data_IF_920037772961
#
_entry.id   IF_920037772961
#
_cell.length_a   1.000
_cell.length_b   1.000
_cell.length_c   1.000
_cell.angle_alpha   90.00
_cell.angle_beta   90.00
_cell.angle_gamma   90.00
#
_symmetry.space_group_name_H-M   'P 1'
#
loop_
_entity.id
_entity.type
_entity.pdbx_description
1 polymer ?
#
# COMPACT_ATOMS: atom_id res chain seq x y z
N UNK A 1 0.44 -27.35 -21.67
CA UNK A 1 0.67 -27.41 -20.10
C UNK A 1 1.80 -26.43 -20.02
N UNK A 2 1.40 -24.92 -20.19
CA UNK A 2 2.57 -24.30 -20.41
C UNK A 2 2.89 -24.28 -19.24
N UNK A 3 4.66 -24.44 -18.70
CA UNK A 3 5.33 -24.14 -18.05
C UNK A 3 5.35 -22.80 -17.39
N UNK A 4 5.01 -22.48 -15.96
CA UNK A 4 4.76 -21.51 -15.14
C UNK A 4 6.51 -20.35 -15.60
N UNK A 5 6.14 -19.15 -15.63
CA UNK A 5 7.98 -19.11 -16.23
C UNK A 5 8.56 -18.92 -14.78
N UNK A 6 9.66 -18.55 -14.76
CA UNK A 6 10.59 -18.43 -13.37
C UNK A 6 10.12 -17.01 -12.42
N UNK A 7 9.09 -16.59 -13.49
CA UNK A 7 9.00 -15.08 -12.34
C UNK A 7 7.64 -15.20 -11.99
N UNK A 8 6.68 -16.05 -12.60
CA UNK A 8 5.32 -16.57 -12.10
C UNK A 8 5.60 -17.33 -11.03
N UNK A 9 6.37 -18.04 -10.80
CA UNK A 9 6.29 -19.26 -10.11
C UNK A 9 6.91 -18.37 -8.62
N UNK A 10 7.88 -18.06 -8.56
CA UNK A 10 8.63 -17.07 -7.91
C UNK A 10 8.13 -16.23 -7.09
N UNK A 11 7.31 -15.20 -7.96
CA UNK A 11 6.90 -14.23 -7.84
C UNK A 11 5.38 -14.65 -6.75
N UNK A 12 4.61 -15.37 -7.42
CA UNK A 12 3.10 -16.18 -6.47
C UNK A 12 4.24 -16.87 -5.05
N UNK A 13 5.14 -17.62 -5.26
CA UNK A 13 5.30 -18.10 -3.97
C UNK A 13 5.81 -17.05 -3.06
N UNK A 14 6.61 -15.67 -3.45
CA UNK A 14 6.61 -14.49 -2.41
C UNK A 14 5.76 -14.28 -1.91
N UNK A 15 4.08 -13.74 -2.46
CA UNK A 15 2.60 -13.59 -2.09
C UNK A 15 2.12 -14.49 -1.28
N UNK A 16 2.47 -16.25 -1.34
CA UNK A 16 1.96 -17.13 -0.53
C UNK A 16 3.01 -16.56 0.71
N UNK A 17 4.17 -16.72 0.68
CA UNK A 17 5.16 -16.19 2.08
C UNK A 17 4.59 -15.00 2.56
N UNK A 18 4.03 -13.80 2.16
CA UNK A 18 3.87 -12.95 2.59
C UNK A 18 2.43 -13.02 3.90
N UNK A 19 1.39 -13.97 2.61
CA UNK A 19 0.09 -13.89 3.06
C UNK A 19 0.17 -15.33 4.27
N UNK A 20 1.26 -16.04 4.04
CA UNK A 20 1.02 -17.09 5.25
C UNK A 20 1.86 -16.39 6.51
N UNK A 21 3.30 -15.71 6.19
CA UNK A 21 3.79 -14.66 7.74
C UNK A 21 2.57 -13.94 8.24
N UNK A 22 1.45 -12.81 7.36
CA UNK A 22 0.59 -11.98 8.26
C UNK A 22 0.14 -12.94 9.08
N UNK A 23 -0.84 -14.19 8.60
CA UNK A 23 -1.78 -15.14 9.34
C UNK A 23 -1.36 -15.71 10.09
N UNK A 24 -0.17 -16.22 10.01
CA UNK A 24 0.43 -16.95 11.36
C UNK A 24 1.06 -15.59 12.04
N UNK A 25 1.66 -14.58 12.08
CA UNK A 25 1.77 -13.50 12.96
C UNK A 25 0.96 -13.22 13.22
N UNK A 26 -0.32 -12.59 13.12
CA UNK A 26 -1.31 -12.00 13.27
C UNK A 26 -1.60 -13.30 14.36
N UNK A 27 -2.21 -14.51 14.22
CA UNK A 27 -2.38 -15.46 14.93
C UNK A 27 -1.58 -16.21 16.17
N UNK A 28 -0.23 -15.75 15.85
CA UNK A 28 0.76 -15.79 16.87
C UNK A 28 0.74 -14.71 18.31
N UNK A 29 0.48 -13.29 17.50
CA UNK A 29 0.49 -12.32 18.62
C UNK A 29 -0.55 -12.51 19.20
N UNK A 30 -1.83 -12.90 18.70
CA UNK A 30 -3.44 -12.77 19.21
C UNK A 30 -3.14 -13.74 20.78
N UNK A 31 -2.82 -14.78 20.07
CA UNK A 31 -2.48 -16.06 20.81
C UNK A 31 -1.66 -15.92 22.26
N UNK A 32 -0.84 -15.35 21.92
CA UNK A 32 0.65 -14.67 22.48
C UNK A 32 0.04 -13.69 23.63
N UNK A 33 -0.59 -12.97 23.16
CA UNK A 33 -1.37 -11.94 24.01
C UNK A 33 -2.43 -12.50 25.05
N UNK A 34 -3.37 -13.42 24.99
CA UNK A 34 -4.37 -14.33 25.39
C UNK A 34 -3.70 -15.11 26.50
N UNK A 35 -2.54 -15.44 25.99
CA UNK A 35 -2.13 -16.66 27.38
C UNK A 35 -0.90 -15.78 27.60
N UNK A 36 -0.44 -14.63 27.84
CA UNK A 36 0.53 -14.17 28.33
C UNK A 36 2.14 -14.89 27.73
N UNK A 37 2.27 -15.63 26.69
CA UNK A 37 3.19 -15.97 26.31
C UNK A 37 3.84 -15.20 25.60
N UNK A 38 5.20 -14.60 26.66
CA UNK A 38 6.04 -13.62 25.76
C UNK A 38 6.81 -14.81 25.02
N UNK A 39 6.96 -15.96 24.41
CA UNK A 39 8.21 -16.39 24.06
C UNK A 39 7.50 -16.06 22.06
N UNK A 40 6.19 -16.23 22.44
CA UNK A 40 5.32 -16.09 21.05
C UNK A 40 5.10 -14.52 20.44
N UNK A 41 4.63 -13.75 21.29
CA UNK A 41 4.99 -12.28 20.88
C UNK A 41 6.42 -11.91 20.75
N UNK A 42 7.45 -12.34 20.88
CA UNK A 42 8.83 -11.88 20.54
C UNK A 42 9.17 -12.87 19.13
N UNK A 43 8.10 -13.45 18.25
CA UNK A 43 8.10 -13.87 17.24
C UNK A 43 7.49 -12.68 16.33
N UNK A 44 6.86 -11.65 16.75
CA UNK A 44 6.65 -10.89 15.49
C UNK A 44 7.54 -10.18 14.96
N UNK A 45 8.23 -9.60 15.35
CA UNK A 45 9.04 -9.37 14.09
C UNK A 45 9.52 -10.00 13.14
N UNK A 46 9.87 -11.48 13.49
CA UNK A 46 10.15 -12.53 12.58
C UNK A 46 9.16 -12.36 11.45
N UNK A 47 7.90 -12.96 11.76
CA UNK A 47 6.67 -12.86 10.49
C UNK A 47 6.41 -11.42 10.33
N UNK A 48 6.71 -10.04 10.69
CA UNK A 48 7.25 -8.92 9.87
C UNK A 48 8.17 -8.82 8.80
N UNK A 49 9.38 -9.61 9.08
CA UNK A 49 10.34 -9.55 7.73
C UNK A 49 10.40 -10.80 7.20
N UNK A 50 9.44 -11.81 7.37
CA UNK A 50 9.46 -12.91 6.41
C UNK A 50 8.34 -12.52 5.25
N UNK A 51 7.02 -11.70 5.91
CA UNK A 51 6.32 -11.01 5.05
C UNK A 51 6.58 -10.03 4.36
N UNK A 52 7.64 -9.20 4.48
CA UNK A 52 8.36 -8.15 4.17
C UNK A 52 9.40 -8.92 2.89
N UNK A 53 10.04 -9.81 3.46
CA UNK A 53 10.76 -10.72 2.21
C UNK A 53 9.97 -11.50 1.28
N UNK A 54 8.68 -11.54 1.54
CA UNK A 54 8.23 -12.47 0.43
C UNK A 54 7.57 -11.44 -0.31
N UNK A 55 7.36 -10.32 -0.20
CA UNK A 55 6.59 -9.17 -0.88
C UNK A 55 7.90 -8.50 -1.47
N UNK A 56 8.54 -8.67 -1.18
CA UNK A 56 10.46 -7.91 -1.68
C UNK A 56 10.43 -8.91 -3.15
N UNK A 57 10.67 -10.19 -2.68
CA UNK A 57 10.57 -11.22 -3.32
C UNK A 57 9.45 -11.29 -4.99
N UNK A 58 8.37 -11.06 -4.60
CA UNK A 58 7.47 -10.84 -5.88
C UNK A 58 7.64 -9.51 -6.55
N UNK A 59 7.64 -8.33 -6.16
CA UNK A 59 8.09 -7.62 -6.69
C UNK A 59 9.31 -7.29 -7.36
N UNK A 60 10.53 -7.83 -7.12
CA UNK A 60 11.70 -8.42 -7.69
C UNK A 60 11.81 -8.66 -9.05
N UNK A 61 10.75 -10.22 -8.88
CA UNK A 61 9.92 -11.58 -10.01
C UNK A 61 9.06 -10.51 -10.86
N UNK A 62 8.19 -9.72 -10.63
CA UNK A 62 7.51 -8.29 -11.65
C UNK A 62 8.48 -7.83 -12.12
N UNK A 63 9.55 -6.84 -11.84
CA UNK A 63 10.61 -6.02 -12.26
C UNK A 63 11.27 -6.56 -13.64
N UNK A 64 11.97 -8.18 -12.98
CA UNK A 64 12.66 -8.27 -13.07
C UNK A 64 11.46 -9.10 -14.47
N UNK A 65 10.58 -9.50 -14.45
CA UNK A 65 9.57 -9.61 -16.11
C UNK A 65 9.59 -8.74 -17.05
N UNK A 66 9.13 -7.69 -16.26
CA UNK A 66 9.25 -6.13 -16.92
C UNK A 66 10.15 -6.12 -17.71
N UNK A 67 11.55 -5.77 -17.06
CA UNK A 67 12.98 -5.69 -17.61
C UNK A 67 13.15 -6.44 -18.94
N UNK A 68 12.87 -7.86 -18.53
CA UNK A 68 13.13 -9.18 -19.44
C UNK A 68 12.31 -9.02 -20.02
N UNK A 69 11.31 -8.47 -20.59
CA UNK A 69 10.05 -8.30 -21.43
C UNK A 69 9.43 -9.89 -21.69
N UNK A 70 9.19 -10.40 -20.33
CA UNK A 70 8.56 -11.92 -20.03
C UNK A 70 7.20 -12.02 -20.69
N UNK A 71 6.54 -11.68 -21.61
CA UNK A 71 5.32 -11.78 -22.48
C UNK A 71 4.63 -12.98 -21.88
N UNK A 72 5.32 -13.86 -21.12
CA UNK A 72 4.23 -15.20 -20.30
C UNK A 72 3.54 -14.78 -19.76
N UNK A 73 3.35 -13.43 -18.89
CA UNK A 73 2.82 -12.86 -18.15
C UNK A 73 1.47 -12.25 -18.71
N UNK A 74 0.35 -12.36 -18.24
CA UNK A 74 -0.73 -11.43 -18.77
C UNK A 74 -0.39 -10.08 -18.59
N UNK A 75 -0.09 -9.31 -17.12
CA UNK A 75 0.57 -8.12 -16.68
C UNK A 75 1.65 -7.66 -17.65
N UNK A 76 2.39 -8.15 -18.56
CA UNK A 76 3.24 -7.72 -19.34
C UNK A 76 3.11 -7.91 -20.58
N UNK A 77 2.06 -8.59 -20.74
CA UNK A 77 1.40 -8.29 -22.48
C UNK A 77 0.71 -7.12 -21.86
N UNK A 78 -0.35 -6.43 -20.99
CA UNK A 78 -0.85 -5.65 -20.94
C UNK A 78 -0.43 -3.95 -20.68
N UNK A 79 1.14 -3.71 -20.20
CA UNK A 79 1.64 -2.46 -19.71
C UNK A 79 3.00 -2.63 -20.36
N UNK A 80 3.36 -4.07 -21.03
CA UNK A 80 4.84 -4.00 -21.61
C UNK A 80 5.00 -3.89 -23.31
N UNK A 81 6.21 -3.30 -23.50
CA UNK A 81 5.99 -3.22 -24.80
C UNK A 81 7.59 -3.19 -25.24
N UNK A 82 7.86 -3.79 -26.58
CA UNK A 82 9.29 -4.25 -27.27
C UNK A 82 9.98 -2.43 -27.57
N UNK A 83 9.27 -1.42 -27.42
CA UNK A 83 9.79 -0.13 -27.47
C UNK A 83 9.59 0.26 -26.34
N UNK A 84 9.41 0.04 -25.47
CA UNK A 84 9.48 1.04 -23.75
C UNK A 84 10.58 1.21 -23.35
N UNK A 85 11.37 2.53 -23.35
CA UNK A 85 12.65 2.43 -23.40
C UNK A 85 12.98 2.04 -21.46
N UNK A 86 14.32 1.37 -21.38
CA UNK A 86 14.26 0.75 -20.14
C UNK A 86 14.10 1.41 -18.68
N UNK A 87 14.09 2.78 -18.40
CA UNK A 87 14.09 3.33 -17.40
C UNK A 87 12.16 3.27 -17.06
N UNK A 88 11.19 3.34 -18.25
CA UNK A 88 10.27 3.54 -17.90
C UNK A 88 9.54 2.22 -17.30
N UNK A 89 10.30 0.88 -18.15
CA UNK A 89 9.81 -0.37 -17.84
C UNK A 89 9.72 -0.81 -16.18
N UNK A 90 10.27 -0.11 -15.30
CA UNK A 90 10.52 0.04 -13.94
C UNK A 90 9.47 0.61 -13.72
N UNK A 91 8.21 1.99 -13.89
CA UNK A 91 7.49 2.87 -13.56
C UNK A 91 6.21 1.42 -13.95
N UNK A 92 6.42 0.75 -15.81
CA UNK A 92 5.30 0.15 -15.98
C UNK A 92 4.66 -0.84 -14.59
N UNK A 93 5.25 -1.34 -13.33
CA UNK A 93 5.07 -2.04 -12.72
C UNK A 93 3.81 -1.23 -11.65
N UNK A 94 3.86 0.00 -12.05
CA UNK A 94 2.56 0.28 -10.92
C UNK A 94 1.72 1.57 -12.07
N UNK A 95 1.94 1.11 -13.64
CA UNK A 95 0.88 1.48 -14.50
C UNK A 95 -0.62 0.87 -14.54
N UNK A 96 -1.00 -0.43 -13.56
CA UNK A 96 -2.41 -0.48 -13.55
C UNK A 96 -2.52 -1.32 -12.61
N UNK A 97 -3.58 -1.92 -12.68
CA UNK A 97 -3.84 -1.92 -11.29
C UNK A 97 -3.15 -3.74 -10.63
N UNK A 98 -2.71 -4.69 -11.15
CA UNK A 98 -2.14 -5.55 -10.39
C UNK A 98 -0.78 -5.61 -9.45
N UNK A 99 -0.05 -4.59 -10.69
CA UNK A 99 1.02 -4.04 -10.16
C UNK A 99 0.97 -2.56 -9.39
N UNK A 100 -0.13 -2.17 -9.46
CA UNK A 100 -0.42 -1.20 -8.36
C UNK A 100 -0.55 -1.78 -6.75
N UNK A 101 -1.03 -2.61 -6.89
CA UNK A 101 -1.65 -3.63 -5.78
C UNK A 101 -0.26 -3.98 -4.78
N UNK A 102 0.90 -4.36 -6.15
CA UNK A 102 2.00 -4.79 -5.55
C UNK A 102 2.65 -3.52 -4.83
N UNK A 103 2.89 -2.94 -5.60
CA UNK A 103 3.64 -1.81 -4.88
C UNK A 103 2.40 -1.24 -3.03
N UNK A 104 1.32 -1.25 -3.24
CA UNK A 104 0.88 -1.31 -2.38
C UNK A 104 1.09 -2.07 -1.06
N UNK A 105 0.78 -3.04 -1.38
CA UNK A 105 1.50 -4.38 -0.26
C UNK A 105 3.20 -4.31 -0.32
N UNK A 106 4.26 -4.05 -0.97
CA UNK A 106 5.54 -3.52 -0.54
C UNK A 106 5.71 -2.62 0.57
N UNK A 107 4.71 -1.49 0.21
CA UNK A 107 4.87 -0.11 1.07
C UNK A 107 4.71 -0.87 2.67
N UNK A 108 2.94 -1.28 2.84
CA UNK A 108 2.50 -1.96 3.90
C UNK A 108 3.64 -3.02 4.19
N UNK A 109 4.57 -4.17 3.71
CA UNK A 109 5.87 -4.87 4.14
C UNK A 109 6.69 -3.88 4.91
N UNK A 110 7.09 -2.93 3.91
CA UNK A 110 8.25 -1.84 4.74
C UNK A 110 7.43 -1.21 5.80
N UNK A 111 5.97 -1.05 6.05
CA UNK A 111 5.74 -0.48 7.46
C UNK A 111 5.65 -1.42 8.55
N UNK A 112 4.97 -2.34 8.02
CA UNK A 112 4.73 -3.56 9.02
C UNK A 112 6.31 -3.88 9.77
N UNK A 113 7.27 -4.16 8.85
CA UNK A 113 8.53 -4.39 9.43
C UNK A 113 9.62 -3.50 10.14
N UNK A 114 9.40 -1.96 9.69
CA UNK A 114 9.76 -1.02 10.46
C UNK A 114 9.00 -0.63 12.01
N UNK A 115 7.88 -0.94 11.96
CA UNK A 115 6.74 -0.97 13.23
C UNK A 115 7.53 -2.36 14.00
N UNK A 116 7.62 -2.98 14.04
CA UNK A 116 8.06 -4.25 14.27
C UNK A 116 9.72 -4.46 14.98
N UNK A 117 10.40 -3.93 13.91
CA UNK A 117 11.41 -3.37 14.06
C UNK A 117 11.79 -2.03 15.41
N UNK A 118 11.02 -1.44 15.08
CA UNK A 118 10.77 0.24 15.82
C UNK A 118 10.45 -0.07 17.44
N UNK A 119 9.85 -1.44 17.77
CA UNK A 119 9.10 -1.73 18.74
C UNK A 119 9.82 -2.99 19.24
N UNK A 120 10.53 -3.51 19.03
CA UNK A 120 11.24 -4.74 19.00
C UNK A 120 11.68 -5.21 20.51
N UNK A 121 12.27 -4.25 21.28
CA UNK A 121 12.09 -4.21 22.66
C UNK A 121 11.15 -4.32 23.42
N UNK A 122 9.94 -4.26 22.88
CA UNK A 122 8.55 -3.91 23.70
C UNK A 122 7.70 -4.69 22.72
N UNK A 123 7.83 -5.88 22.46
CA UNK A 123 7.19 -6.85 22.07
C UNK A 123 6.13 -7.62 23.06
N UNK A 124 5.83 -7.68 24.34
CA UNK A 124 5.13 -7.53 25.26
C UNK A 124 4.28 -6.33 25.57
N UNK A 125 4.19 -5.42 25.15
CA UNK A 125 3.40 -4.55 25.03
C UNK A 125 2.16 -4.65 24.21
N UNK A 126 1.24 -4.97 25.03
CA UNK A 126 0.00 -5.02 24.37
C UNK A 126 -0.75 -4.50 23.14
N UNK A 127 -0.15 -2.95 23.51
CA UNK A 127 -0.76 -1.93 22.69
C UNK A 127 -0.49 -2.37 20.96
N UNK A 128 1.60 -2.17 21.19
CA UNK A 128 1.67 -3.03 20.67
C UNK A 128 1.46 -4.16 19.37
N UNK A 129 1.37 -5.44 20.27
CA UNK A 129 0.66 -6.20 19.87
C UNK A 129 -0.36 -6.06 18.91
N UNK A 130 -1.39 -5.95 19.42
CA UNK A 130 -2.50 -4.96 18.62
C UNK A 130 -2.69 -4.29 17.21
N UNK A 131 -1.73 -3.28 17.37
CA UNK A 131 -1.31 -2.68 16.32
C UNK A 131 -0.78 -3.97 15.20
N UNK A 132 0.75 -4.31 15.76
CA UNK A 132 0.84 -5.52 14.23
C UNK A 132 -0.14 -6.55 14.09
N UNK A 133 -1.09 -6.43 15.01
CA UNK A 133 -2.54 -7.83 14.78
C UNK A 133 -3.19 -6.73 13.35
N UNK A 134 -3.53 -5.98 13.66
CA UNK A 134 -3.75 -4.94 12.74
C UNK A 134 -3.40 -4.77 11.30
N UNK A 135 -1.90 -4.49 11.36
CA UNK A 135 -0.98 -4.17 10.60
C UNK A 135 -0.89 -5.59 9.45
N UNK A 136 -0.79 -6.84 10.12
CA UNK A 136 -0.45 -7.77 9.65
C UNK A 136 -2.36 -8.17 8.77
N UNK A 137 -3.22 -8.08 9.37
CA UNK A 137 -4.62 -8.38 8.84
C UNK A 137 -4.77 -7.63 7.81
N UNK A 138 -4.41 -5.91 7.74
CA UNK A 138 -4.23 -5.06 6.19
C UNK A 138 -3.26 -5.67 5.36
N UNK A 139 -2.08 -5.77 5.88
CA UNK A 139 -0.52 -6.56 4.61
C UNK A 139 -1.38 -7.92 4.33
N UNK A 140 -1.84 -8.68 4.90
CA UNK A 140 -2.73 -10.34 4.51
C UNK A 140 -3.81 -9.92 3.52
N UNK A 141 -4.81 -8.99 3.54
CA UNK A 141 -5.41 -8.79 3.01
C UNK A 141 -5.11 -8.18 1.48
N UNK A 142 -4.07 -7.15 1.37
CA UNK A 142 -3.33 -7.06 0.27
C UNK A 142 -2.66 -8.02 -0.89
N UNK A 143 -2.05 -8.80 0.21
CA UNK A 143 -1.27 -10.08 -0.54
C UNK A 143 -2.36 -11.15 -1.15
N UNK A 144 -3.51 -11.18 -0.31
CA UNK A 144 -4.95 -11.78 -0.85
C UNK A 144 -5.57 -11.91 -2.15
N UNK A 145 -5.47 -10.09 -1.91
CA UNK A 145 -5.75 -9.22 -3.30
C UNK A 145 -4.98 -9.98 -4.78
N UNK A 146 -3.81 -9.47 -4.40
CA UNK A 146 -2.31 -9.68 -5.02
C UNK A 146 -2.04 -11.35 -5.90
N UNK A 147 -3.09 -12.31 -4.65
CA UNK A 147 -3.21 -13.91 -4.58
C UNK A 147 -4.00 -13.97 -5.82
N UNK A 148 -5.13 -13.53 -5.76
CA UNK A 148 -6.85 -13.71 -6.25
C UNK A 148 -7.02 -12.42 -6.82
N UNK A 149 -7.89 -11.65 -7.36
CA UNK A 149 -8.58 -10.53 -8.37
C UNK A 149 -7.41 -9.54 -8.84
N UNK A 150 -6.37 -9.25 -8.68
CA UNK A 150 -5.27 -8.74 -8.90
C UNK A 150 -4.05 -9.42 -8.84
N UNK A 151 -4.28 -10.60 -9.43
CA UNK A 151 -2.85 -11.47 -10.02
C UNK A 151 -2.08 -11.08 -11.29
N UNK A 152 -0.63 -10.35 -10.67
CA UNK A 152 0.22 -9.70 -11.36
C UNK A 152 1.08 -10.82 -12.19
N UNK A 153 1.28 -11.70 -11.91
CA UNK A 153 1.40 -13.12 -11.89
C UNK A 153 0.85 -13.96 -13.11
N UNK A 154 -0.75 -13.69 -13.63
CA UNK A 154 -1.55 -14.48 -14.26
C UNK A 154 -1.07 -14.99 -15.85
N UNK A 155 -1.20 -16.09 -15.90
CA UNK A 155 -0.62 -16.12 -17.93
C UNK A 155 -1.43 -15.86 -18.64
N UNK A 156 -0.33 -15.37 -19.48
CA UNK A 156 -0.89 -14.71 -20.71
C UNK A 156 -1.20 -15.49 -22.14
N UNK A 157 -1.92 -14.73 -22.90
CA UNK A 157 -2.23 -15.30 -24.12
C UNK A 157 -0.82 -15.88 -24.59
N UNK A 158 -0.88 -17.18 -25.61
CA UNK A 158 0.36 -17.58 -26.16
C UNK A 158 0.41 -17.03 -27.57
N UNK A 159 1.60 -16.80 -27.82
CA UNK A 159 2.15 -15.82 -29.29
C UNK A 159 2.56 -14.18 -29.53
N UNK A 160 2.20 -13.64 -27.82
CA UNK A 160 2.10 -12.52 -28.14
C UNK A 160 3.74 -12.62 -27.41
N UNK A 161 4.20 -11.05 -28.20
CA UNK A 161 5.77 -11.47 -28.39
C UNK A 161 5.95 -9.35 -27.94
N UNK A 162 5.36 -8.63 -27.76
CA UNK A 162 4.49 -7.03 -27.44
C UNK A 162 3.28 -6.87 -26.84
N UNK A 163 3.40 -6.00 -26.01
CA UNK A 163 2.27 -5.70 -25.54
C UNK A 163 1.76 -3.84 -26.05
N UNK A 164 1.01 -3.21 -25.84
CA UNK A 164 0.65 -1.56 -26.57
C UNK A 164 1.18 -0.46 -25.38
N UNK A 165 2.17 -1.40 -24.66
CA UNK A 165 2.94 -0.65 -23.24
C UNK A 165 2.18 0.09 -22.58
N UNK A 166 2.37 0.90 -21.14
CA UNK A 166 1.46 1.93 -20.60
C UNK A 166 0.62 2.55 -21.02
N UNK A 167 -0.31 3.51 -20.77
CA UNK A 167 -1.07 4.10 -21.14
C UNK A 167 -0.13 5.14 -21.76
N UNK A 168 -0.57 5.98 -23.18
CA UNK A 168 0.29 6.73 -23.40
C UNK A 168 0.68 8.43 -22.72
N UNK A 169 -0.83 8.80 -22.20
CA UNK A 169 -0.35 9.92 -21.18
C UNK A 169 0.12 9.35 -19.79
N UNK A 170 0.94 8.29 -19.55
CA UNK A 170 1.73 8.19 -18.42
C UNK A 170 3.50 7.61 -18.78
N UNK A 171 3.34 7.54 -20.47
CA UNK A 171 4.52 7.28 -20.88
C UNK A 171 5.55 8.49 -21.24
N UNK A 172 6.50 8.22 -20.86
CA UNK A 172 7.90 9.37 -21.08
C UNK A 172 8.11 10.44 -20.39
N UNK A 173 7.57 10.46 -19.18
CA UNK A 173 7.69 11.31 -17.93
C UNK A 173 7.77 11.09 -16.92
N UNK A 174 9.52 11.86 -16.88
CA UNK A 174 10.14 11.51 -15.42
C UNK A 174 9.10 10.88 -14.31
N UNK A 175 7.75 12.09 -13.78
CA UNK A 175 6.99 12.02 -12.71
C UNK A 175 6.27 10.80 -12.95
N UNK A 176 5.78 10.04 -13.74
CA UNK A 176 5.88 8.68 -13.75
C UNK A 176 6.48 7.36 -12.53
N UNK A 177 8.09 8.22 -12.49
CA UNK A 177 8.68 7.21 -11.83
C UNK A 177 8.69 7.48 -10.00
N UNK A 178 8.68 8.68 -9.89
CA UNK A 178 8.14 9.30 -8.36
C UNK A 178 7.26 9.65 -7.66
N UNK A 179 6.29 10.24 -9.06
CA UNK A 179 4.85 10.52 -7.85
C UNK A 179 4.01 9.50 -7.20
N UNK A 180 3.62 8.36 -7.90
CA UNK A 180 3.26 7.20 -7.38
C UNK A 180 3.70 6.13 -6.23
N UNK A 181 4.95 6.15 -6.64
CA UNK A 181 5.69 5.58 -4.94
C UNK A 181 5.69 6.60 -4.19
N UNK A 182 5.58 7.96 -3.99
CA UNK A 182 5.76 9.15 -3.17
C UNK A 182 4.34 9.24 -2.58
N UNK A 183 3.49 8.86 -3.55
CA UNK A 183 1.85 9.23 -3.30
C UNK A 183 1.52 7.94 -2.07
N UNK A 184 2.21 6.46 -2.88
CA UNK A 184 1.88 5.48 -1.76
C UNK A 184 2.62 5.98 -0.04
N UNK A 185 3.79 6.07 -0.12
CA UNK A 185 4.55 6.22 1.11
C UNK A 185 3.57 6.55 2.06
N UNK A 186 2.77 8.16 1.71
CA UNK A 186 1.74 9.04 2.26
C UNK A 186 0.25 7.95 2.55
N UNK A 187 0.54 7.90 1.78
CA UNK A 187 -1.48 7.25 1.47
C UNK A 187 -1.34 5.62 1.97
N UNK A 188 -0.55 5.17 2.20
CA UNK A 188 -0.64 3.66 2.92
C UNK A 188 -0.02 4.14 4.04
N UNK A 189 1.06 4.70 4.43
CA UNK A 189 1.37 5.14 5.51
C UNK A 189 0.23 5.79 6.90
N UNK A 190 -0.66 6.09 6.72
CA UNK A 190 -1.52 5.93 7.54
C UNK A 190 -2.27 4.80 8.05
N UNK A 191 -1.68 3.65 7.19
CA UNK A 191 -2.21 2.23 8.35
C UNK A 191 -1.44 2.05 9.64
N UNK A 192 -0.34 2.86 9.53
CA UNK A 192 0.29 2.75 10.89
C UNK A 192 -0.80 3.57 12.47
N UNK A 193 -1.10 5.00 11.77
CA UNK A 193 -1.30 5.45 13.09
C UNK A 193 -3.03 4.89 13.26
N UNK A 194 -3.66 4.24 12.20
CA UNK A 194 -4.94 3.59 12.56
C UNK A 194 -4.59 2.25 13.01
N UNK A 195 -3.47 1.78 13.04
CA UNK A 195 -3.80 0.39 13.59
C UNK A 195 -3.07 0.50 15.07
N UNK A 196 -2.31 1.53 15.37
CA UNK A 196 -1.95 2.02 17.03
C UNK A 196 -3.53 2.44 17.32
N UNK A 197 -4.53 3.58 16.66
CA UNK A 197 -5.69 3.73 16.94
C UNK A 197 -6.73 2.89 17.42
N UNK A 198 -6.72 1.53 16.51
CA UNK A 198 -7.63 0.18 16.81
C UNK A 198 -7.07 -0.16 18.03
N UNK A 199 -5.53 -0.65 18.17
CA UNK A 199 -5.22 -0.77 19.72
C UNK A 199 -5.29 -0.03 20.63
N UNK A 200 -5.78 0.97 20.37
CA UNK A 200 -5.06 1.89 21.79
C UNK A 200 -7.16 1.67 22.05
N UNK A 201 -8.08 1.60 21.22
CA UNK A 201 -9.08 1.18 22.09
C UNK A 201 -9.73 -0.22 22.30
N UNK A 202 -9.23 -1.49 21.75
CA UNK A 202 -8.81 -2.79 22.27
C UNK A 202 -8.52 -2.54 23.27
N UNK A 203 -7.58 -2.48 23.94
CA UNK A 203 -6.67 -2.12 25.09
C UNK A 203 -7.61 -1.05 25.89
N UNK A 204 -8.29 0.05 25.74
CA UNK A 204 -8.68 0.60 26.60
C UNK A 204 -7.90 2.11 26.91
N UNK A 205 -6.78 2.12 26.06
CA UNK A 205 -5.35 3.05 26.52
C UNK A 205 -5.87 4.12 25.39
N UNK A 206 -6.70 4.59 26.29
CA UNK A 206 -7.44 6.15 24.94
C UNK A 206 -6.07 7.51 25.60
N UNK A 207 -5.56 6.93 26.17
CA UNK A 207 -4.55 8.73 27.06
C UNK A 207 -3.73 8.50 26.23
N UNK A 208 -2.72 9.73 26.74
CA UNK A 208 -1.81 10.32 25.61
C UNK A 208 -0.75 9.63 24.92
N UNK A 209 -0.66 8.35 25.87
CA UNK A 209 0.92 7.51 25.02
C UNK A 209 0.60 6.74 23.94
N UNK A 210 -0.25 6.53 23.17
CA UNK A 210 -0.36 5.94 21.93
C UNK A 210 -0.21 7.32 21.01
N UNK A 211 -0.88 8.68 21.05
CA UNK A 211 -0.49 9.23 19.96
C UNK A 211 1.26 9.91 20.23
N UNK A 212 2.08 9.72 21.37
CA UNK A 212 3.54 9.76 21.08
C UNK A 212 3.87 8.78 20.42
N UNK A 213 3.70 7.70 20.48
CA UNK A 213 4.13 6.45 19.38
C UNK A 213 3.73 6.92 18.03
N UNK A 214 2.41 7.19 17.41
CA UNK A 214 2.01 7.35 16.22
C UNK A 214 2.23 8.94 15.27
N UNK A 215 2.70 9.75 16.42
CA UNK A 215 2.96 11.27 16.04
C UNK A 215 3.67 11.18 14.69
N UNK A 216 5.06 10.69 14.77
CA UNK A 216 6.08 11.02 13.56
C UNK A 216 5.73 9.94 12.00
N UNK A 217 4.62 9.09 12.81
CA UNK A 217 4.11 8.26 11.40
C UNK A 217 3.38 8.64 10.77
N UNK A 218 2.03 9.86 11.52
CA UNK A 218 1.39 10.46 11.14
C UNK A 218 1.56 11.16 10.17
N UNK A 219 2.61 12.55 10.61
CA UNK A 219 3.42 13.63 10.08
C UNK A 219 4.32 13.20 9.10
N UNK A 220 5.02 11.76 9.15
CA UNK A 220 5.57 11.58 8.08
C UNK A 220 4.61 10.80 6.88
N UNK A 221 3.69 10.27 6.85
CA UNK A 221 2.50 9.98 6.08
C UNK A 221 1.80 11.11 5.60
N UNK A 222 1.33 12.08 6.56
CA UNK A 222 1.38 13.42 5.80
C UNK A 222 1.80 13.96 4.95
N UNK A 223 2.98 14.44 5.22
CA UNK A 223 4.13 15.00 4.56
C UNK A 223 4.35 14.43 2.94
N UNK A 224 4.48 12.93 3.18
CA UNK A 224 4.46 12.23 1.79
C UNK A 224 3.37 12.46 0.98
N UNK A 225 2.24 12.56 1.35
CA UNK A 225 1.16 12.51 0.94
C UNK A 225 0.70 13.67 0.27
N UNK A 226 1.11 14.96 1.24
CA UNK A 226 1.28 16.31 0.03
C UNK A 226 2.18 16.43 -0.88
N UNK A 227 3.38 15.73 -0.77
CA UNK A 227 4.38 15.93 -1.72
C UNK A 227 3.72 14.94 -2.75
N UNK A 228 3.05 14.03 -2.63
CA UNK A 228 2.39 13.23 -3.94
C UNK A 228 1.77 13.62 -4.41
N UNK A 229 0.61 14.88 -3.68
CA UNK A 229 -0.53 15.10 -4.38
C UNK A 229 0.15 16.80 -4.71
N UNK A 230 1.15 17.44 -4.70
CA UNK A 230 1.92 18.34 -5.25
C UNK A 230 2.51 17.88 -6.80
N UNK A 231 3.23 16.91 -6.24
CA UNK A 231 3.85 16.24 -7.82
C UNK A 231 2.90 15.68 -8.50
N UNK A 232 1.55 15.25 -8.56
CA UNK A 232 0.48 14.90 -9.35
C UNK A 232 0.21 16.22 -9.53
N UNK A 233 0.16 17.27 -8.94
CA UNK A 233 -0.69 18.54 -9.58
C UNK A 233 0.17 18.92 -10.78
N UNK A 234 2.19 18.96 -10.87
CA UNK A 234 2.67 18.75 -11.69
C UNK A 234 2.48 18.37 -12.97
N UNK A 235 2.47 16.98 -12.53
CA UNK A 235 2.42 15.52 -13.72
C UNK A 235 1.23 16.08 -14.59
N UNK A 236 0.19 16.45 -14.12
CA UNK A 236 -1.39 17.10 -14.60
C UNK A 236 -1.32 18.00 -15.74
N UNK A 237 -0.53 19.16 -15.02
CA UNK A 237 -0.07 20.57 -15.65
C UNK A 237 0.71 19.89 -17.02
N UNK A 238 2.28 19.31 -16.39
CA UNK A 238 2.53 18.98 -18.45
C UNK A 238 1.77 17.94 -19.20
N UNK A 239 1.31 16.84 -18.64
CA UNK A 239 0.89 16.11 -19.73
C UNK A 239 -0.43 16.02 -20.10
N UNK A 240 -1.47 16.93 -19.12
CA UNK A 240 -2.68 16.61 -19.13
C UNK A 240 -3.30 17.23 -20.07
N UNK A 241 -3.77 17.72 -20.61
CA UNK A 241 -4.59 18.68 -21.93
C UNK A 241 -5.61 19.38 -21.68
N UNK A 242 -5.68 19.63 -19.78
CA UNK A 242 -6.85 20.52 -19.28
C UNK A 242 -5.88 22.02 -18.81
N UNK A 243 -4.77 21.59 -19.48
CA UNK A 243 -3.91 23.29 -19.27
C UNK A 243 -3.89 23.42 -17.43
N UNK A 244 -4.13 22.38 -16.59
CA UNK A 244 -4.10 23.26 -15.24
C UNK A 244 -3.62 22.36 -14.11
N UNK A 245 -3.57 22.30 -12.90
CA UNK A 245 -2.78 21.65 -12.11
C UNK A 245 -3.42 20.49 -11.22
N UNK A 246 -4.81 20.91 -11.31
CA UNK A 246 -6.19 20.30 -10.80
C UNK A 246 -7.14 19.94 -11.54
N UNK A 247 -7.98 19.19 -11.57
CA UNK A 247 -9.11 19.27 -12.39
C UNK A 247 -10.17 18.95 -11.52
N UNK A 248 -10.23 18.36 -10.18
CA UNK A 248 -11.25 17.71 -9.67
C UNK A 248 -11.42 16.41 -9.92
N UNK A 249 -10.85 15.42 -10.62
CA UNK A 249 -11.02 14.33 -11.01
C UNK A 249 -11.53 13.64 -9.78
N UNK A 250 -12.25 12.23 -9.90
CA UNK A 250 -12.22 11.44 -9.00
C UNK A 250 -11.32 10.83 -8.25
N UNK A 251 -10.18 10.98 -9.16
CA UNK A 251 -8.92 9.75 -7.97
C UNK A 251 -8.39 11.12 -7.35
N UNK A 252 -8.39 12.46 -8.07
CA UNK A 252 -7.85 13.52 -7.20
C UNK A 252 -7.99 13.59 -5.90
N UNK A 253 -9.87 13.53 -6.10
CA UNK A 253 -10.49 13.89 -4.79
C UNK A 253 -10.09 12.69 -3.85
N UNK A 254 -10.24 11.30 -4.34
CA UNK A 254 -9.20 10.21 -3.51
C UNK A 254 -8.23 10.49 -2.59
N UNK A 255 -6.97 11.07 -3.24
CA UNK A 255 -5.94 11.42 -2.65
C UNK A 255 -6.55 12.74 -1.95
N UNK A 256 -7.25 13.64 -2.02
CA UNK A 256 -7.15 14.61 -0.72
C UNK A 256 -8.41 14.18 -0.08
N UNK A 257 -9.15 13.36 -0.09
CA UNK A 257 -10.06 13.38 0.94
C UNK A 257 -9.27 12.55 2.60
N UNK A 258 -8.13 11.97 2.69
CA UNK A 258 -7.54 11.34 3.29
C UNK A 258 -6.27 12.52 3.83
N UNK A 259 -5.96 13.18 3.07
CA UNK A 259 -5.00 14.83 3.21
C UNK A 259 -5.95 15.21 3.78
N UNK A 260 -7.39 16.00 4.00
CA UNK A 260 -8.23 17.06 4.54
C UNK A 260 -8.48 16.19 5.88
N UNK A 261 -8.63 14.95 6.38
CA UNK A 261 -8.73 14.38 7.87
C UNK A 261 -7.56 14.39 8.13
N UNK A 262 -6.69 13.70 7.30
CA UNK A 262 -5.27 13.93 8.21
C UNK A 262 -4.77 15.11 8.49
N UNK A 263 -4.97 16.26 7.67
CA UNK A 263 -4.44 17.65 8.46
C UNK A 263 -5.58 18.23 9.19
N UNK A 264 -6.72 17.91 9.28
CA UNK A 264 -7.69 18.12 11.02
C UNK A 264 -6.98 17.20 11.60
N UNK A 265 -6.57 16.08 11.64
CA UNK A 265 -5.95 15.24 13.12
C UNK A 265 -4.64 15.61 13.55
N UNK A 266 -3.49 16.35 12.43
CA UNK A 266 -2.41 16.69 13.16
C UNK A 266 -2.82 17.94 14.00
N UNK A 267 -3.18 18.88 13.37
CA UNK A 267 -4.19 20.22 14.13
C UNK A 267 -4.97 20.42 15.54
N UNK A 268 -5.78 18.92 15.31
CA UNK A 268 -6.17 18.49 16.42
C UNK A 268 -5.88 17.66 17.55
N UNK A 269 -4.50 17.08 17.29
CA UNK A 269 -3.87 16.44 18.21
C UNK A 269 -2.90 17.20 19.02
N UNK A 270 -2.17 17.96 18.47
CA UNK A 270 -1.89 19.28 19.31
C UNK A 270 -2.38 19.82 20.63
N UNK A 271 -4.08 20.23 20.01
CA UNK A 271 -5.00 20.27 21.18
C UNK A 271 -5.18 19.06 22.37
N UNK A 272 -5.52 18.15 21.71
CA UNK A 272 -5.64 16.83 23.08
C UNK A 272 -4.05 16.84 23.74
N UNK A 273 -3.09 17.04 23.09
CA UNK A 273 -1.80 16.42 23.87
C UNK A 273 -1.42 17.99 24.93
N UNK A 274 -1.59 18.79 24.83
CA UNK A 274 -2.10 20.35 25.19
C UNK A 274 -2.83 20.74 26.25
N UNK A 275 -4.44 20.11 26.30
CA UNK A 275 -5.06 20.38 27.12
C UNK A 275 -6.13 19.18 27.27
N UNK A 276 -5.22 18.14 26.75
CA UNK A 276 -6.52 16.81 26.90
C UNK A 276 -7.82 16.47 26.23
N UNK A 277 -8.17 17.52 25.61
CA UNK A 277 -9.40 17.57 24.93
C UNK A 277 -9.60 16.89 23.83
N UNK A 278 -10.58 16.67 22.95
CA UNK A 278 -10.91 16.01 21.60
C UNK A 278 -10.59 14.27 21.35
N UNK A 279 -10.14 13.89 22.27
CA UNK A 279 -9.54 12.09 22.73
C UNK A 279 -10.70 11.40 21.03
N UNK A 280 -11.94 11.33 21.32
CA UNK A 280 -12.80 10.47 20.69
C UNK A 280 -12.51 11.44 19.02
N UNK A 281 -13.00 12.77 18.90
CA UNK A 281 -12.23 13.35 17.72
C UNK A 281 -11.42 12.82 17.05
N UNK A 282 -10.31 12.90 17.34
CA UNK A 282 -8.97 12.27 17.01
C UNK A 282 -9.28 11.13 16.67
N UNK A 283 -8.99 10.01 17.26
CA UNK A 283 -9.72 8.51 17.07
C UNK A 283 -10.50 8.57 15.82
N UNK A 284 -11.31 9.31 15.60
CA UNK A 284 -12.50 8.96 14.41
C UNK A 284 -12.06 9.97 13.12
N UNK A 285 -10.97 11.22 13.08
CA UNK A 285 -9.77 11.46 12.41
C UNK A 285 -9.00 10.15 11.45
N UNK A 286 -8.27 9.72 12.68
CA UNK A 286 -7.47 8.61 12.24
C UNK A 286 -8.02 7.31 11.48
N UNK A 287 -9.54 6.92 12.13
CA UNK A 287 -10.13 6.07 11.71
C UNK A 287 -10.16 6.55 10.11
N UNK A 288 -11.06 7.63 10.37
CA UNK A 288 -12.08 8.07 8.58
C UNK A 288 -11.04 8.52 8.05
N UNK A 289 -9.44 8.69 8.25
CA UNK A 289 -8.63 9.13 7.06
C UNK A 289 -8.18 7.59 6.42
N UNK A 290 -7.81 6.46 7.59
CA UNK A 290 -7.85 5.29 6.92
C UNK A 290 -8.84 4.49 6.17
N UNK A 291 -9.53 5.11 6.65
CA UNK A 291 -11.13 4.59 5.56
C UNK A 291 -11.45 4.86 4.30
N UNK A 292 -11.07 6.44 4.66
CA UNK A 292 -11.08 6.89 3.28
C UNK A 292 -9.78 6.69 1.94
N UNK A 293 -8.26 6.10 2.68
CA UNK A 293 -7.82 5.79 1.97
C UNK A 293 -8.03 4.15 1.09
N UNK A 294 -9.14 3.36 2.00
CA UNK A 294 -9.12 2.23 1.54
C UNK A 294 -10.51 2.61 0.29
N UNK A 295 -11.57 3.26 0.62
CA UNK A 295 -12.29 4.22 -0.11
C UNK A 295 -11.80 4.02 -1.22
N UNK A 296 -10.91 5.55 -1.08
CA UNK A 296 -10.01 5.89 -2.65
C UNK A 296 -9.50 4.98 -3.56
N UNK A 297 -8.73 3.97 -2.91
CA UNK A 297 -8.34 2.68 -3.53
C UNK A 297 -9.16 1.67 -4.24
N UNK A 298 -10.73 1.32 -3.85
CA UNK A 298 -11.83 1.13 -4.28
C UNK A 298 -11.78 1.87 -5.44
N UNK A 299 -12.60 3.18 -4.78
CA UNK A 299 -12.78 4.10 -5.81
C UNK A 299 -12.10 4.03 -7.37
N UNK A 300 -10.49 4.21 -7.40
CA UNK A 300 -9.77 3.96 -8.50
C UNK A 300 -9.77 2.87 -9.14
N UNK A 301 -10.00 1.80 -8.29
CA UNK A 301 -9.92 0.12 -9.11
C UNK A 301 -10.66 -0.71 -9.59
N UNK A 302 -11.78 0.11 -8.99
CA UNK A 302 -13.15 -0.47 -9.33
C UNK A 302 -13.62 -0.45 -10.58
N UNK A 303 -13.54 0.41 -11.46
CA UNK A 303 -14.22 0.93 -12.72
C UNK A 303 -14.98 1.23 -12.58
N UNK A 304 -15.49 1.84 -11.33
CA UNK A 304 -16.85 2.54 -11.00
C UNK A 304 -16.95 4.13 -11.39
N UNK A 305 -15.88 4.61 -11.70
CA UNK A 305 -15.61 6.10 -11.65
C UNK A 305 -14.75 6.06 -13.49
N UNK A 306 -15.10 7.18 -13.76
CA UNK A 306 -14.75 7.46 -15.08
C UNK A 306 -13.84 8.61 -14.74
N UNK A 307 -13.00 7.93 -14.88
CA UNK A 307 -11.61 8.87 -14.76
C UNK A 307 -10.50 8.92 -15.57
N UNK A 308 -9.63 9.92 -16.02
CA UNK A 308 -8.19 9.74 -16.83
C UNK A 308 -7.14 8.92 -16.14
N UNK A 309 -7.19 9.00 -14.95
CA UNK A 309 -6.75 8.42 -14.43
C UNK A 309 -6.87 7.10 -13.47
N UNK A 310 -8.06 6.26 -13.85
CA UNK A 310 -7.98 4.74 -13.54
C UNK A 310 -7.99 4.15 -14.37
N UNK A 311 -7.72 2.96 -13.52
CA UNK A 311 -6.94 2.07 -14.16
C UNK A 311 -7.92 0.72 -14.51
N UNK A 312 -9.01 1.63 -15.43
CA UNK A 312 -8.97 0.66 -16.42
C UNK A 312 -10.18 -0.45 -16.41
N UNK A 313 -10.89 -0.67 -17.54
CA UNK A 313 -12.09 -1.81 -17.06
C UNK A 313 -10.98 -3.37 -16.57
N UNK A 314 -10.84 -3.56 -15.69
CA UNK A 314 -10.14 -4.81 -14.92
C UNK A 314 -11.30 -5.43 -14.12
N UNK A 315 -11.30 -7.00 -14.07
CA UNK A 315 -11.83 -7.95 -13.33
C UNK A 315 -12.53 -7.37 -11.74
N UNK A 316 -12.22 -6.26 -11.17
CA UNK A 316 -12.35 -5.99 -9.87
C UNK A 316 -13.33 -5.06 -9.99
N UNK A 317 -14.11 -4.45 -11.21
CA UNK A 317 -15.23 -3.78 -11.06
C UNK A 317 -16.70 -4.42 -11.96
N UNK A 318 -16.27 -5.85 -12.20
CA UNK A 318 -17.75 -6.48 -12.45
C UNK A 318 -18.23 -7.26 -11.82
#
# INVERSE_FOLDING_TARGET
>A
MFAASINAALGRAGLLLMLAACVFGALAVLYGIRRGDRKLLKQAPLYAWLALAGIVLSVVMMQRALITRDFSLAYVQQVGSADTPALYNVAAMWSALEGSILLWALVLGVFTAAVAWRFRNRTDDVLVGWALIVMFVVSGFFALLSFGPADAFAPGAPGITSGPGPNPLLQNHILVLFHPPILYLGYVGFTVPFAFAIAALVTGRLGEGWLLETRRWALFSWAFLTLGILLGGWWSYEVLGWSGVWAWDPVENASLLPWLTGTAYIHSVLVQERRGMLRVWNLSLLVATFALTILGTFLTRSGVLNSVHAFGDGPVGS
#
